data_IF_830303541638
#
_entry.id   IF_830303541638
#
_cell.length_a   1.000
_cell.length_b   1.000
_cell.length_c   1.000
_cell.angle_alpha   90.00
_cell.angle_beta   90.00
_cell.angle_gamma   90.00
#
_symmetry.space_group_name_H-M   'P 1'
#
loop_
_entity.id
_entity.type
_entity.pdbx_description
1 polymer ?
#
# COMPACT_ATOMS: atom_id res chain seq x y z
N UNK A 1 3.28 -17.82 16.36
CA UNK A 1 3.03 -16.81 15.26
C UNK A 1 4.05 -17.64 13.85
N UNK A 2 5.56 -17.49 13.71
CA UNK A 2 5.91 -18.33 12.60
C UNK A 2 6.33 -19.65 12.41
N UNK A 3 6.04 -20.18 13.79
CA UNK A 3 5.42 -22.04 13.99
C UNK A 3 4.49 -22.27 13.61
N UNK A 4 3.17 -21.72 14.52
CA UNK A 4 1.75 -21.83 14.45
C UNK A 4 1.51 -21.58 12.74
N UNK A 5 1.57 -21.12 11.74
CA UNK A 5 1.68 -20.56 10.40
C UNK A 5 2.46 -21.61 9.91
N UNK A 6 3.27 -22.29 10.45
CA UNK A 6 4.20 -23.73 9.28
C UNK A 6 3.18 -24.51 9.76
N UNK A 7 3.17 -25.04 10.83
CA UNK A 7 1.59 -26.15 11.24
C UNK A 7 0.41 -25.76 10.71
N UNK A 8 -0.30 -24.53 10.18
CA UNK A 8 -1.26 -24.27 9.61
C UNK A 8 -1.09 -24.47 7.98
N UNK A 9 0.18 -24.14 7.22
CA UNK A 9 0.70 -24.51 6.05
C UNK A 9 0.66 -25.68 5.59
N UNK A 10 1.36 -26.57 6.87
CA UNK A 10 1.78 -28.18 6.48
C UNK A 10 0.21 -28.75 6.52
N UNK A 11 -0.59 -28.55 7.59
CA UNK A 11 -1.89 -28.82 7.55
C UNK A 11 -2.92 -29.16 6.42
N UNK A 12 -2.26 -27.68 5.78
CA UNK A 12 -3.30 -27.81 4.32
C UNK A 12 -2.58 -28.35 3.41
N UNK A 13 -1.89 -29.14 3.41
CA UNK A 13 -1.30 -29.84 2.57
C UNK A 13 0.42 -28.58 1.49
N UNK A 14 0.41 -27.80 2.12
CA UNK A 14 1.15 -26.76 1.28
C UNK A 14 2.99 -27.55 1.42
N UNK A 15 3.57 -27.46 0.10
CA UNK A 15 5.01 -27.52 0.24
C UNK A 15 5.97 -26.76 -0.30
N UNK A 16 7.06 -26.84 -0.11
CA UNK A 16 8.09 -26.36 -0.72
C UNK A 16 8.42 -24.42 -0.51
N UNK A 17 7.81 -24.45 0.94
CA UNK A 17 7.76 -23.11 1.58
C UNK A 17 8.82 -23.30 2.63
N UNK A 18 9.35 -21.61 2.83
CA UNK A 18 9.70 -21.31 4.75
C UNK A 18 9.37 -20.30 5.06
N UNK A 19 8.89 -20.22 6.04
CA UNK A 19 8.60 -19.13 6.78
C UNK A 19 9.15 -18.85 8.17
N UNK A 20 9.89 -17.24 8.33
CA UNK A 20 10.52 -16.67 8.70
C UNK A 20 10.33 -15.19 9.42
N UNK A 21 11.08 -14.48 10.37
CA UNK A 21 10.29 -13.34 11.02
C UNK A 21 11.66 -12.77 10.22
N UNK A 22 10.90 -11.30 9.88
CA UNK A 22 11.77 -10.22 9.90
C UNK A 22 12.61 -9.93 11.07
N UNK A 23 14.06 -10.62 11.43
CA UNK A 23 14.94 -9.96 12.26
C UNK A 23 15.63 -8.90 11.96
N UNK A 24 15.85 -8.16 11.04
CA UNK A 24 16.68 -7.33 10.91
C UNK A 24 15.88 -6.16 9.59
N UNK A 25 15.96 -4.78 10.04
CA UNK A 25 15.54 -3.77 9.04
C UNK A 25 16.71 -3.10 8.59
N UNK A 26 16.86 -2.98 7.45
CA UNK A 26 17.29 -1.76 6.54
C UNK A 26 17.58 -0.25 6.52
N UNK A 27 18.10 -0.09 7.38
CA UNK A 27 17.82 1.66 7.35
C UNK A 27 18.19 2.35 5.63
N UNK A 28 18.00 3.62 5.39
CA UNK A 28 17.49 4.20 4.00
C UNK A 28 19.56 4.65 3.63
N UNK A 29 20.66 3.95 4.91
CA UNK A 29 21.73 4.53 4.27
C UNK A 29 22.16 2.86 3.65
N UNK A 30 21.79 1.56 4.12
CA UNK A 30 22.24 0.06 3.41
C UNK A 30 22.06 -0.14 4.98
N UNK A 31 22.25 0.14 6.18
CA UNK A 31 22.91 -0.92 7.10
C UNK A 31 21.75 -1.41 8.14
N UNK A 32 21.58 -2.53 8.87
CA UNK A 32 21.18 -3.27 8.98
C UNK A 32 21.27 -3.11 10.67
N UNK A 33 19.73 -3.04 11.37
CA UNK A 33 19.04 -2.75 12.92
C UNK A 33 18.63 -4.01 12.38
N UNK A 34 19.00 -4.75 14.45
CA UNK A 34 18.10 -5.76 14.81
C UNK A 34 16.80 -4.99 15.29
N UNK A 35 15.75 -5.64 14.92
CA UNK A 35 14.35 -5.85 15.22
C UNK A 35 14.57 -6.92 16.82
N UNK A 36 13.62 -5.82 17.47
CA UNK A 36 13.17 -6.19 18.58
C UNK A 36 12.25 -6.84 18.61
N UNK A 37 11.94 -8.15 19.62
CA UNK A 37 10.37 -8.60 19.39
C UNK A 37 9.35 -7.49 19.79
N UNK A 38 9.52 -6.26 20.29
CA UNK A 38 8.52 -4.86 20.40
C UNK A 38 8.32 -4.06 19.27
N UNK A 39 9.18 -4.57 18.10
CA UNK A 39 9.16 -3.69 16.89
C UNK A 39 8.01 -3.70 15.94
N UNK A 40 7.72 -2.50 15.63
CA UNK A 40 6.41 -2.25 15.04
C UNK A 40 6.49 -1.37 13.28
N UNK A 41 5.93 -1.94 12.84
CA UNK A 41 5.11 -3.83 12.50
C UNK A 41 6.11 -4.41 12.64
N UNK A 42 5.39 -5.76 12.51
CA UNK A 42 6.21 -7.09 13.20
C UNK A 42 5.63 -7.46 11.34
N UNK A 43 7.07 -7.91 11.02
CA UNK A 43 7.06 -9.09 9.64
C UNK A 43 7.14 -10.29 9.45
N UNK A 44 6.56 -11.17 9.01
CA UNK A 44 6.92 -12.18 8.61
C UNK A 44 6.87 -12.49 7.06
N UNK A 45 7.28 -13.21 6.99
CA UNK A 45 8.12 -13.99 5.29
C UNK A 45 7.28 -14.96 5.08
N UNK A 46 6.96 -15.82 4.03
CA UNK A 46 6.13 -16.61 3.83
C UNK A 46 7.20 -16.78 2.45
N UNK A 47 8.44 -17.75 2.37
CA UNK A 47 9.07 -17.39 1.03
C UNK A 47 8.75 -18.93 0.78
N UNK A 48 8.21 -19.35 -0.80
CA UNK A 48 7.98 -20.55 -1.50
C UNK A 48 8.88 -20.67 -2.50
N UNK A 49 8.81 -21.78 -2.75
CA UNK A 49 9.60 -21.83 -4.24
C UNK A 49 8.70 -21.78 -5.74
N UNK A 50 9.39 -20.99 -6.59
CA UNK A 50 8.55 -20.67 -7.64
C UNK A 50 8.99 -21.25 -8.65
N UNK A 51 8.28 -21.46 -9.21
CA UNK A 51 8.06 -22.37 -10.79
C UNK A 51 8.64 -21.28 -11.87
N UNK A 52 8.97 -19.98 -11.73
CA UNK A 52 9.20 -19.09 -12.82
C UNK A 52 10.97 -18.96 -12.36
N UNK A 53 11.29 -18.11 -13.20
CA UNK A 53 12.80 -18.00 -13.10
C UNK A 53 13.01 -16.65 -12.50
N UNK A 54 14.11 -16.72 -11.52
CA UNK A 54 14.66 -15.56 -10.12
C UNK A 54 14.87 -14.33 -11.17
N UNK A 55 14.54 -13.99 -12.43
CA UNK A 55 14.82 -13.36 -13.36
C UNK A 55 14.14 -11.65 -13.22
N UNK A 56 13.16 -12.01 -11.99
CA UNK A 56 12.16 -10.95 -11.72
C UNK A 56 12.89 -10.25 -10.46
N UNK A 57 13.78 -8.92 -10.45
CA UNK A 57 14.19 -8.34 -9.60
C UNK A 57 13.23 -7.70 -8.98
N UNK A 58 12.07 -7.24 -9.45
CA UNK A 58 10.71 -6.40 -8.44
C UNK A 58 10.35 -7.45 -7.91
N UNK A 59 9.71 -8.76 -8.29
CA UNK A 59 8.73 -9.88 -7.69
C UNK A 59 10.07 -10.75 -6.87
N UNK A 60 10.25 -10.58 -5.49
CA UNK A 60 10.55 -11.99 -5.20
C UNK A 60 9.68 -13.11 -4.59
N UNK A 61 10.09 -14.78 -4.83
CA UNK A 61 8.81 -15.04 -4.50
C UNK A 61 8.95 -15.42 -2.88
N UNK A 62 8.37 -14.43 -2.42
CA UNK A 62 7.93 -14.38 -1.01
C UNK A 62 6.32 -13.40 -0.56
N UNK A 63 5.83 -14.11 0.29
CA UNK A 63 4.55 -13.54 0.72
C UNK A 63 4.84 -12.77 1.43
N UNK A 64 4.68 -11.48 2.12
CA UNK A 64 5.42 -10.39 3.10
C UNK A 64 3.67 -10.36 3.93
N UNK A 65 4.10 -10.92 5.42
CA UNK A 65 2.95 -10.32 6.29
C UNK A 65 3.33 -9.65 7.38
N UNK A 66 2.54 -8.05 7.05
CA UNK A 66 2.77 -7.58 7.95
C UNK A 66 2.11 -7.19 9.02
N UNK A 67 2.22 -7.23 10.75
CA UNK A 67 1.21 -6.85 11.43
C UNK A 67 1.42 -5.72 12.07
N UNK A 68 0.58 -4.62 12.14
CA UNK A 68 0.14 -3.16 13.15
C UNK A 68 -0.24 -3.62 13.99
N UNK A 69 0.22 -2.95 15.42
CA UNK A 69 -1.07 -2.69 16.44
C UNK A 69 -1.00 -1.02 16.22
N UNK A 70 -0.71 -0.09 15.53
CA UNK A 70 -1.02 1.06 15.37
C UNK A 70 -1.96 1.42 14.30
N UNK A 71 -2.04 0.49 13.43
CA UNK A 71 -3.86 0.46 12.50
C UNK A 71 -4.80 0.92 13.22
N UNK A 72 -5.43 1.81 12.24
CA UNK A 72 -7.14 1.88 12.77
C UNK A 72 -7.94 1.17 12.33
N UNK A 73 -9.01 0.31 13.62
CA UNK A 73 -9.38 -0.99 13.33
C UNK A 73 -10.34 -0.60 12.46
N UNK A 74 -11.31 0.53 12.15
CA UNK A 74 -12.31 0.66 11.82
C UNK A 74 -12.20 1.73 10.73
N UNK A 75 -13.07 1.50 9.64
CA UNK A 75 -14.12 1.05 9.21
C UNK A 75 -13.75 -0.36 8.84
N UNK A 76 -14.42 -1.17 8.91
CA UNK A 76 -13.88 -2.75 7.80
C UNK A 76 -15.46 -3.18 7.49
N UNK A 77 -15.10 -4.08 6.14
CA UNK A 77 -15.95 -4.69 5.54
C UNK A 77 -15.89 -6.11 4.99
N UNK A 78 -16.67 -6.70 5.72
CA UNK A 78 -16.76 -8.30 5.54
C UNK A 78 -16.77 -8.49 3.54
N UNK A 79 -15.13 -9.06 3.20
CA UNK A 79 -15.12 -8.95 1.54
C UNK A 79 -14.86 -10.74 1.46
N UNK A 80 -15.07 -11.61 0.42
CA UNK A 80 -14.78 -12.67 -0.04
C UNK A 80 -13.92 -12.39 -1.28
N UNK A 81 -12.92 -13.38 -0.45
CA UNK A 81 -11.54 -13.37 -1.40
C UNK A 81 -11.82 -14.83 -2.14
N UNK A 82 -11.46 -14.82 -3.49
CA UNK A 82 -11.74 -16.02 -4.10
C UNK A 82 -10.62 -16.04 -4.83
N UNK A 83 -9.53 -17.54 -4.90
CA UNK A 83 -8.57 -17.69 -6.19
C UNK A 83 -8.56 -17.15 -7.40
N UNK A 84 -8.32 -16.07 -7.97
CA UNK A 84 -7.80 -16.09 -9.62
C UNK A 84 -8.10 -17.09 -10.57
N UNK A 85 -7.19 -18.55 -9.63
CA UNK A 85 -7.25 -19.32 -10.60
C UNK A 85 -7.96 -20.23 -10.54
N UNK A 86 -9.10 -20.55 -9.68
CA UNK A 86 -10.33 -20.92 -9.71
C UNK A 86 -11.16 -20.31 -11.00
N UNK A 87 -10.88 -18.89 -11.35
CA UNK A 87 -11.93 -18.82 -12.63
C UNK A 87 -11.03 -19.11 -14.27
N UNK A 88 -10.08 -19.40 -13.84
CA UNK A 88 -9.12 -19.58 -14.93
C UNK A 88 -9.02 -21.36 -15.41
N UNK A 89 -9.01 -21.61 -14.16
CA UNK A 89 -8.93 -23.55 -14.03
C UNK A 89 -10.18 -23.95 -13.75
N UNK A 90 -10.89 -24.08 -14.54
CA UNK A 90 -12.27 -24.85 -13.72
C UNK A 90 -12.42 -25.98 -13.12
N UNK A 91 -11.06 -27.04 -13.19
CA UNK A 91 -11.07 -28.25 -12.44
C UNK A 91 -10.19 -28.18 -11.31
N UNK A 92 -9.89 -26.54 -10.89
CA UNK A 92 -8.81 -26.81 -9.60
C UNK A 92 -9.80 -26.97 -8.43
N UNK A 93 -9.21 -26.67 -7.18
CA UNK A 93 -10.17 -26.12 -6.19
C UNK A 93 -10.37 -25.10 -5.90
N UNK A 94 -11.44 -24.32 -5.53
CA UNK A 94 -12.28 -23.26 -5.92
C UNK A 94 -12.46 -22.71 -4.53
N UNK A 95 -11.02 -21.98 -4.11
CA UNK A 95 -10.34 -21.51 -2.57
C UNK A 95 -11.58 -20.33 -2.21
N UNK A 96 -12.26 -20.16 -1.69
CA UNK A 96 -12.72 -19.05 -0.76
C UNK A 96 -12.62 -18.72 0.99
N UNK A 97 -12.48 -17.29 0.81
CA UNK A 97 -12.38 -17.18 1.88
C UNK A 97 -13.08 -15.79 2.52
N UNK A 98 -13.31 -15.41 3.84
CA UNK A 98 -13.94 -14.58 4.17
C UNK A 98 -13.27 -13.72 4.82
N UNK A 99 -12.83 -12.79 5.54
CA UNK A 99 -12.72 -11.62 6.64
C UNK A 99 -12.47 -10.31 6.13
N UNK A 100 -12.58 -9.68 7.54
CA UNK A 100 -12.45 -8.00 7.25
C UNK A 100 -11.82 -7.57 6.78
N UNK A 101 -12.47 -6.35 5.94
CA UNK A 101 -11.12 -5.72 4.77
C UNK A 101 -11.56 -4.20 5.35
N UNK A 102 -10.56 -3.21 4.99
CA UNK A 102 -10.42 -2.01 5.59
C UNK A 102 -11.03 -1.45 4.57
N UNK A 103 -12.10 -0.24 4.58
CA UNK A 103 -13.21 0.22 3.38
C UNK A 103 -12.51 1.03 2.47
N UNK A 104 -12.37 0.64 0.92
CA UNK A 104 -11.47 1.27 0.60
C UNK A 104 -11.31 2.88 0.30
N UNK A 105 -12.43 3.56 1.03
CA UNK A 105 -12.91 4.78 1.14
C UNK A 105 -11.66 5.39 2.30
N UNK A 106 -11.50 4.41 3.14
CA UNK A 106 -10.44 4.71 4.32
C UNK A 106 -9.04 4.56 3.85
N UNK A 107 -8.61 3.79 2.71
CA UNK A 107 -7.15 3.09 2.56
C UNK A 107 -6.77 4.52 1.43
N UNK A 108 -8.42 4.79 1.10
CA UNK A 108 -7.93 6.42 -0.39
C UNK A 108 -7.57 7.66 0.43
N UNK A 109 -8.11 7.86 1.68
CA UNK A 109 -7.64 8.74 2.23
C UNK A 109 -6.15 8.56 3.16
N UNK A 110 -6.19 7.29 3.02
CA UNK A 110 -4.60 7.24 3.86
C UNK A 110 -3.31 7.18 2.68
N UNK A 111 -3.63 6.91 2.07
CA UNK A 111 -2.65 7.11 0.77
C UNK A 111 -2.79 8.45 0.23
N UNK A 112 -3.67 9.37 0.56
CA UNK A 112 -3.62 11.01 0.05
C UNK A 112 -3.05 11.18 0.86
N UNK A 113 -3.22 11.30 2.34
CA UNK A 113 -2.28 11.56 3.46
C UNK A 113 -0.97 11.00 3.73
N UNK A 114 -0.91 9.87 3.38
CA UNK A 114 0.83 9.45 3.51
C UNK A 114 1.84 10.30 2.53
N UNK A 115 1.08 10.72 1.11
CA UNK A 115 1.74 10.99 -0.05
C UNK A 115 2.00 12.96 0.53
N UNK A 116 0.46 13.37 1.33
CA UNK A 116 1.01 15.04 1.42
C UNK A 116 2.09 14.96 2.55
N UNK A 117 1.89 13.98 3.60
CA UNK A 117 2.71 14.20 4.84
C UNK A 117 4.01 14.25 4.23
N UNK A 118 4.48 13.50 3.12
CA UNK A 118 5.43 12.66 2.22
C UNK A 118 6.56 13.78 1.54
N UNK A 119 5.70 15.13 0.66
CA UNK A 119 5.51 15.95 0.23
C UNK A 119 6.03 17.32 0.98
N UNK A 120 5.63 17.22 2.60
CA UNK A 120 5.97 18.54 3.49
C UNK A 120 7.48 18.22 3.73
N UNK A 121 7.93 17.10 3.76
CA UNK A 121 9.02 17.24 4.05
C UNK A 121 10.38 17.32 2.67
N UNK A 122 11.61 17.92 3.26
CA UNK A 122 12.52 18.67 2.52
C UNK A 122 12.90 17.77 1.53
N UNK A 123 13.26 16.17 1.76
CA UNK A 123 13.48 15.32 0.99
C UNK A 123 12.45 13.99 0.60
N UNK A 124 11.56 14.14 0.01
CA UNK A 124 10.85 13.23 -0.54
C UNK A 124 11.32 11.92 -0.88
N UNK A 125 10.81 10.59 0.00
CA UNK A 125 11.23 9.63 -0.67
C UNK A 125 10.84 9.07 -2.25
N UNK A 126 10.98 8.54 -2.92
CA UNK A 126 10.29 8.41 -4.26
C UNK A 126 10.52 6.93 -4.66
N UNK A 127 11.33 5.87 -3.70
CA UNK A 127 11.91 4.93 -4.26
C UNK A 127 10.17 3.59 -3.90
N UNK A 128 9.42 3.30 -4.58
CA UNK A 128 8.38 2.86 -4.17
C UNK A 128 7.29 3.31 -4.00
N UNK A 129 7.41 4.51 -4.50
CA UNK A 129 6.20 5.24 -3.44
C UNK A 129 5.24 5.87 -4.80
N UNK A 130 5.09 5.83 -5.70
CA UNK A 130 4.46 6.58 -7.11
C UNK A 130 3.50 5.10 -7.11
N UNK A 131 3.66 3.96 -6.67
CA UNK A 131 2.32 3.23 -5.80
C UNK A 131 0.99 3.57 -5.77
N UNK A 132 1.25 4.88 -4.89
CA UNK A 132 0.28 5.49 -4.40
C UNK A 132 -0.59 6.01 -4.84
N UNK A 133 0.33 7.01 -6.07
CA UNK A 133 -0.29 7.93 -6.83
C UNK A 133 -1.51 6.65 -7.70
N UNK A 134 -0.65 5.88 -8.41
CA UNK A 134 -1.78 4.91 -9.28
C UNK A 134 -2.62 4.43 -8.39
N UNK A 135 -2.41 3.86 -7.43
CA UNK A 135 -3.76 3.88 -6.59
C UNK A 135 -4.68 4.44 -6.19
N UNK A 136 -4.31 5.67 -5.97
CA UNK A 136 -5.17 7.11 -6.20
C UNK A 136 -6.06 7.05 -7.23
N UNK A 137 -5.45 7.04 -8.72
CA UNK A 137 -6.29 7.13 -9.66
C UNK A 137 -7.03 6.19 -9.78
N UNK A 138 -7.12 4.90 -9.45
CA UNK A 138 -7.68 3.41 -9.87
C UNK A 138 -8.63 3.54 -8.81
N UNK A 139 -8.68 4.44 -7.88
CA UNK A 139 -10.13 4.62 -6.51
C UNK A 139 -10.76 6.16 -7.04
N UNK A 140 -10.27 7.00 -7.42
CA UNK A 140 -11.22 8.55 -7.54
C UNK A 140 -12.11 8.19 -8.27
N UNK A 141 -12.47 7.23 -9.11
CA UNK A 141 -14.33 7.21 -10.16
C UNK A 141 -14.97 6.68 -9.70
N UNK A 142 -14.25 5.65 -8.48
CA UNK A 142 -15.55 4.95 -7.67
C UNK A 142 -16.44 5.66 -6.93
N UNK A 143 -17.43 5.29 -6.51
CA UNK A 143 -17.99 5.65 -5.17
C UNK A 143 -17.39 5.86 -3.67
N UNK A 144 -16.52 4.98 -3.78
CA UNK A 144 -15.00 5.01 -2.44
C UNK A 144 -14.48 6.60 -2.84
N UNK A 145 -14.31 6.42 -4.23
CA UNK A 145 -13.13 7.68 -4.08
C UNK A 145 -14.24 9.28 -4.32
N UNK A 146 -15.51 9.12 -4.58
CA UNK A 146 -16.66 10.17 -4.44
C UNK A 146 -16.94 10.36 -2.59
N UNK A 147 -16.61 9.40 -2.65
CA UNK A 147 -17.16 9.50 -0.33
C UNK A 147 -15.74 10.03 0.39
N UNK A 148 -14.86 10.97 0.00
CA UNK A 148 -14.25 11.63 0.39
C UNK A 148 -14.90 13.34 0.73
N UNK A 149 -15.88 13.26 0.68
CA UNK A 149 -17.22 14.06 0.71
C UNK A 149 -17.22 13.80 2.47
N UNK A 150 -17.15 12.81 3.14
CA UNK A 150 -17.45 12.26 4.62
C UNK A 150 -16.67 13.15 5.14
N UNK A 151 -16.82 13.78 5.95
CA UNK A 151 -16.02 14.96 6.35
C UNK A 151 -15.46 14.47 8.10
N UNK A 152 -16.56 13.53 8.44
CA UNK A 152 -16.63 12.27 9.81
C UNK A 152 -15.17 11.76 9.75
N UNK A 153 -15.27 10.70 8.43
CA UNK A 153 -14.31 9.59 8.69
C UNK A 153 -12.96 10.05 8.10
N UNK A 154 -12.86 11.62 7.05
CA UNK A 154 -11.74 12.59 7.16
C UNK A 154 -11.13 12.50 7.91
N UNK A 155 -11.90 13.54 8.98
CA UNK A 155 -10.79 14.16 10.26
C UNK A 155 -10.87 13.04 11.53
N UNK A 156 -11.79 11.76 11.09
CA UNK A 156 -11.47 10.77 12.14
C UNK A 156 -9.72 9.96 11.89
N UNK A 157 -9.35 10.01 10.23
CA UNK A 157 -8.31 9.16 9.75
C UNK A 157 -7.19 10.76 10.06
N UNK A 158 -7.29 11.64 9.70
CA UNK A 158 -5.96 12.61 9.96
C UNK A 158 -5.88 12.73 11.68
N UNK A 159 -6.79 12.46 12.80
CA UNK A 159 -6.33 12.46 13.72
C UNK A 159 -6.00 11.39 14.49
N UNK A 160 -6.49 10.38 13.75
CA UNK A 160 -5.71 9.24 13.79
C UNK A 160 -4.12 9.05 13.78
N UNK A 161 -3.54 9.55 12.52
CA UNK A 161 -2.48 9.50 12.27
C UNK A 161 -1.72 10.67 12.61
N UNK A 162 -1.92 11.69 13.54
CA UNK A 162 -1.56 12.52 13.89
C UNK A 162 -1.04 12.35 15.70
N UNK A 163 -1.78 10.87 15.76
CA UNK A 163 -2.06 10.54 17.38
C UNK A 163 -0.63 9.30 17.26
N UNK A 164 -1.15 8.80 16.22
CA UNK A 164 -0.54 7.00 16.16
C UNK A 164 0.71 7.13 15.23
N UNK A 165 0.49 7.46 14.10
CA UNK A 165 1.57 7.98 12.35
C UNK A 165 2.19 8.95 12.26
N UNK A 166 2.01 9.88 13.31
CA UNK A 166 2.94 11.09 13.64
C UNK A 166 4.40 10.96 13.00
N UNK A 167 4.45 11.44 11.62
CA UNK A 167 5.95 11.90 11.55
C UNK A 167 6.28 12.89 12.04
N UNK A 168 7.59 13.28 12.04
CA UNK A 168 8.43 14.03 12.17
C UNK A 168 8.45 15.39 11.88
N UNK A 169 7.86 17.02 12.33
CA UNK A 169 8.53 18.06 11.13
C UNK A 169 7.21 18.12 10.15
N UNK A 170 6.08 17.23 10.09
CA UNK A 170 4.72 17.62 9.50
C UNK A 170 3.93 18.28 10.93
N UNK A 171 3.00 19.26 10.03
CA UNK A 171 2.45 20.07 10.12
C UNK A 171 0.50 19.20 9.87
N UNK A 172 -0.06 18.86 10.70
CA UNK A 172 -1.58 17.93 10.69
C UNK A 172 -2.66 19.42 10.73
N UNK A 173 -2.04 20.56 10.77
CA UNK A 173 -3.31 21.74 10.68
C UNK A 173 -3.32 21.67 9.23
N UNK A 174 -2.29 21.39 7.97
CA UNK A 174 -2.35 21.34 6.73
C UNK A 174 -3.12 20.34 6.46
N UNK A 175 -3.87 19.57 6.93
CA UNK A 175 -4.52 18.14 6.50
C UNK A 175 -6.05 18.98 5.95
N UNK A 176 -6.22 20.18 5.73
CA UNK A 176 -7.38 20.94 5.23
C UNK A 176 -7.75 20.19 3.87
N UNK A 177 -8.77 20.48 3.66
CA UNK A 177 -9.46 20.05 1.96
C UNK A 177 -8.52 20.92 1.04
N UNK A 178 -8.69 22.34 1.09
CA UNK A 178 -7.43 23.31 0.43
C UNK A 178 -6.56 23.65 0.16
N UNK A 179 -5.39 22.66 1.39
CA UNK A 179 -4.17 22.47 1.20
C UNK A 179 -3.61 21.23 1.04
N UNK A 180 -4.05 20.31 1.41
CA UNK A 180 -3.87 19.16 0.18
C UNK A 180 -3.02 18.82 -0.87
N UNK A 181 -1.92 18.12 -1.08
CA UNK A 181 -1.08 18.42 -2.03
C UNK A 181 -0.50 16.65 -1.78
N UNK A 182 -0.96 16.07 -2.87
CA UNK A 182 -0.04 14.27 -3.20
C UNK A 182 -0.11 14.24 -4.71
N UNK A 183 0.40 15.44 -5.44
CA UNK A 183 1.39 15.93 -6.87
C UNK A 183 3.01 15.78 -6.29
N UNK A 184 3.78 14.95 -6.85
CA UNK A 184 4.86 15.14 -6.87
C UNK A 184 5.43 16.32 -6.50
N UNK A 185 6.37 17.34 -5.50
CA UNK A 185 6.97 18.55 -5.90
C UNK A 185 7.81 18.92 -7.18
N UNK A 186 7.76 19.33 -8.18
CA UNK A 186 8.68 19.85 -9.46
C UNK A 186 10.45 19.55 -9.56
N UNK A 187 10.81 19.62 -7.77
CA UNK A 187 12.39 19.61 -7.84
C UNK A 187 12.59 17.38 -7.69
N UNK A 188 11.64 17.27 -7.76
CA UNK A 188 11.21 15.59 -7.86
C UNK A 188 10.70 14.81 -8.40
N UNK A 189 10.06 15.44 -9.34
CA UNK A 189 9.25 14.77 -10.33
C UNK A 189 9.78 13.59 -11.55
N UNK A 190 10.69 14.27 -11.72
CA UNK A 190 11.26 12.88 -12.21
C UNK A 190 12.02 11.94 -11.78
N UNK A 191 12.14 11.84 -10.58
CA UNK A 191 12.73 10.30 -9.72
C UNK A 191 11.15 9.77 -9.68
N UNK A 192 9.98 10.75 -9.39
CA UNK A 192 9.02 9.79 -9.23
C UNK A 192 8.34 8.99 -10.86
N UNK A 193 8.25 10.03 -11.48
CA UNK A 193 8.69 9.37 -13.15
C UNK A 193 9.24 7.78 -13.13
N UNK A 194 10.53 8.20 -13.04
CA UNK A 194 11.49 6.94 -13.02
C UNK A 194 10.88 5.87 -12.18
N UNK A 195 10.17 5.87 -10.71
CA UNK A 195 10.09 5.16 -9.88
C UNK A 195 8.71 4.42 -10.43
N UNK A 196 7.72 4.94 -11.20
CA UNK A 196 6.30 4.69 -11.76
C UNK A 196 6.62 3.95 -12.89
N UNK A 197 7.62 4.29 -13.73
CA UNK A 197 7.97 3.39 -15.26
C UNK A 197 8.48 2.22 -14.60
N UNK A 198 9.33 1.94 -13.75
CA UNK A 198 9.91 0.83 -13.02
C UNK A 198 8.75 0.08 -12.51
N UNK A 199 7.31 0.41 -11.30
CA UNK A 199 6.47 0.00 -11.40
C UNK A 199 5.64 -0.62 -12.40
N UNK A 200 4.94 0.45 -13.55
CA UNK A 200 4.68 0.14 -15.05
C UNK A 200 5.30 -1.46 -15.17
N UNK A 201 6.57 -1.04 -15.25
CA UNK A 201 7.38 -2.66 -16.23
C UNK A 201 7.37 -3.73 -15.42
N UNK A 202 6.95 -4.21 -14.29
CA UNK A 202 6.76 -4.97 -13.33
C UNK A 202 5.34 -5.33 -13.00
N UNK A 203 4.50 -4.38 -12.97
CA UNK A 203 3.47 -4.70 -12.15
C UNK A 203 2.42 -4.41 -12.81
N UNK A 204 2.42 -3.61 -13.69
CA UNK A 204 0.56 -3.32 -14.23
C UNK A 204 0.49 -3.86 -15.98
N UNK A 205 0.22 -4.97 -15.68
CA UNK A 205 -0.27 -6.04 -16.62
C UNK A 205 -1.45 -5.10 -17.71
N UNK A 206 -2.00 -4.51 -17.70
CA UNK A 206 -2.73 -3.21 -18.19
C UNK A 206 -2.67 -3.30 -19.48
N UNK A 207 -2.88 -3.47 -20.96
CA UNK A 207 -2.68 -3.22 -22.25
C UNK A 207 -1.95 -1.99 -22.20
N UNK A 208 -2.73 -0.82 -21.27
CA UNK A 208 -2.99 0.41 -21.50
C UNK A 208 -2.73 1.00 -19.99
N UNK A 209 -1.84 0.90 -19.70
CA UNK A 209 -1.42 1.58 -18.32
C UNK A 209 -1.68 3.31 -18.82
N UNK A 210 -1.60 4.18 -18.03
CA UNK A 210 -1.53 5.60 -18.32
C UNK A 210 -0.32 6.48 -18.33
N UNK A 211 0.42 7.12 -19.16
CA UNK A 211 1.55 7.44 -18.82
C UNK A 211 2.00 8.05 -17.61
N UNK A 212 2.99 8.53 -17.14
CA UNK A 212 3.12 9.57 -16.10
C UNK A 212 2.38 10.85 -15.65
N UNK A 213 2.77 11.16 -17.10
CA UNK A 213 1.95 12.72 -17.38
C UNK A 213 0.16 12.68 -17.24
N UNK A 214 -0.21 11.52 -17.72
CA UNK A 214 -1.75 11.40 -17.54
C UNK A 214 -1.91 11.13 -16.47
N UNK A 215 -1.25 10.33 -15.70
CA UNK A 215 -1.46 10.05 -14.23
C UNK A 215 -1.29 11.48 -13.23
N UNK A 216 -0.63 12.26 -13.42
CA UNK A 216 -0.56 13.50 -12.98
C UNK A 216 -1.74 14.24 -13.24
N UNK A 217 -1.91 14.41 -14.36
CA UNK A 217 -3.31 15.32 -14.84
C UNK A 217 -4.78 14.55 -14.15
N UNK A 218 -4.65 13.41 -14.01
CA UNK A 218 -5.83 12.80 -13.47
C UNK A 218 -5.88 13.68 -11.36
N UNK A 219 -4.78 12.97 -11.21
CA UNK A 219 -4.24 13.65 -9.73
C UNK A 219 -4.70 15.23 -9.33
N UNK A 220 -4.41 16.19 -10.16
CA UNK A 220 -4.74 17.71 -10.63
C UNK A 220 -6.18 17.69 -10.57
N UNK A 221 -6.77 17.38 -11.77
CA UNK A 221 -8.69 17.01 -11.27
C UNK A 221 -9.15 16.20 -10.13
N UNK A 222 -8.56 15.62 -9.60
CA UNK A 222 -8.82 14.88 -8.26
C UNK A 222 -8.74 16.48 -7.12
N UNK A 223 -7.66 16.99 -7.21
CA UNK A 223 -6.74 17.88 -6.63
C UNK A 223 -8.34 19.28 -6.49
N UNK A 224 -8.55 18.99 -8.06
CA UNK A 224 -9.54 20.27 -7.97
C UNK A 224 -10.81 20.17 -7.51
N UNK A 225 -11.29 18.71 -7.75
CA UNK A 225 -12.40 18.05 -7.24
C UNK A 225 -12.68 18.01 -5.46
N UNK A 226 -11.49 17.59 -4.95
CA UNK A 226 -11.40 17.56 -3.59
C UNK A 226 -11.68 19.56 -2.83
N UNK A 227 -10.85 20.26 -3.70
CA UNK A 227 -10.91 21.90 -3.03
C UNK A 227 -12.28 22.51 -3.48
N UNK A 228 -12.97 21.87 -4.25
CA UNK A 228 -14.38 22.67 -4.36
C UNK A 228 -15.67 21.96 -3.60
N UNK A 229 -15.30 20.62 -2.86
CA UNK A 229 -16.07 20.45 -1.56
C UNK A 229 -16.33 21.19 -0.21
#
# INVERSE_FOLDING_TARGET
MPEELTEALNEMGIVDFNVEPALTRTDNEGNPTELRATSHPSTIFVRYKSILPEEWEYIEPKVKIEISCLSMDEPVEEKTLRSFMADVLKEEEDVEVRFPTVVPTRTFLEKIFLLHEEFQKGNPRSKRMSRHLYDIEKIMDTDFGKSIADRELYDSVVKHRSVFNKVEGIDYDLHNLSTLSFIPPETFIKEWEKDYQSMQNHFIYEERSLSFDELIKRLEELTARIRNL
#
